data_IF_047709321344
#
_entry.id   IF_047709321344
#
_cell.length_a   1.000
_cell.length_b   1.000
_cell.length_c   1.000
_cell.angle_alpha   90.00
_cell.angle_beta   90.00
_cell.angle_gamma   90.00
#
_symmetry.space_group_name_H-M   'P 1'
#
loop_
_entity.id
_entity.type
_entity.pdbx_description
1 polymer ?
#
# COMPACT_ATOMS: atom_id res chain seq x y z
N UNK A 1 -8.76 -21.36 8.26
CA UNK A 1 -6.87 -21.19 8.63
C UNK A 1 -7.21 -19.53 9.91
N UNK A 2 -7.17 -19.36 10.87
CA UNK A 2 -6.78 -18.01 11.56
C UNK A 2 -5.15 -17.59 11.41
N UNK A 3 -4.60 -17.39 10.07
CA UNK A 3 -3.48 -17.27 10.45
C UNK A 3 -2.92 -15.82 9.95
N UNK A 4 -2.22 -14.93 10.14
CA UNK A 4 -1.76 -13.77 9.58
C UNK A 4 -1.57 -14.18 8.13
N UNK A 5 -2.09 -13.21 7.02
CA UNK A 5 -1.74 -13.58 5.71
C UNK A 5 -0.26 -12.98 5.56
N UNK A 6 0.41 -12.24 6.45
CA UNK A 6 1.74 -11.44 6.52
C UNK A 6 2.72 -12.69 6.86
N UNK A 7 2.79 -13.13 8.05
CA UNK A 7 3.63 -13.46 8.86
C UNK A 7 3.13 -14.98 9.16
N UNK A 8 1.94 -15.45 8.73
CA UNK A 8 1.46 -16.80 9.01
C UNK A 8 1.71 -16.95 10.48
N UNK A 9 1.34 -16.33 12.16
CA UNK A 9 1.21 -16.15 12.82
C UNK A 9 -0.47 -16.31 13.40
N UNK A 10 -0.61 -17.25 14.33
CA UNK A 10 -2.18 -17.06 14.96
C UNK A 10 -3.16 -16.13 15.15
N UNK A 11 -3.43 -15.88 14.77
CA UNK A 11 -5.12 -14.86 15.18
C UNK A 11 -5.85 -15.20 15.84
N UNK A 12 -5.93 -14.86 17.17
CA UNK A 12 -6.93 -15.16 18.24
C UNK A 12 -7.77 -13.68 18.22
N UNK A 13 -8.93 -14.01 17.46
CA UNK A 13 -10.39 -13.08 17.42
C UNK A 13 -11.23 -13.69 18.24
N UNK A 14 -11.52 -12.89 19.21
CA UNK A 14 -12.74 -13.39 19.98
C UNK A 14 -13.99 -12.99 19.34
N UNK A 15 -14.97 -13.66 19.15
CA UNK A 15 -16.46 -13.44 18.39
C UNK A 15 -17.26 -13.28 19.33
N UNK A 16 -17.78 -11.81 19.45
CA UNK A 16 -18.84 -11.52 20.04
C UNK A 16 -20.03 -10.93 18.97
N UNK A 17 -21.36 -10.78 19.39
CA UNK A 17 -22.52 -10.18 18.69
C UNK A 17 -22.15 -9.35 17.89
N UNK A 18 -21.24 -8.54 18.32
CA UNK A 18 -20.79 -7.02 17.50
C UNK A 18 -20.03 -7.31 16.09
N UNK A 19 -18.79 -8.49 16.40
CA UNK A 19 -17.96 -8.80 15.54
C UNK A 19 -18.40 -10.02 14.35
N UNK A 20 -19.38 -10.41 14.72
CA UNK A 20 -20.06 -12.09 13.75
C UNK A 20 -20.50 -12.04 12.53
N UNK A 21 -20.99 -10.64 12.14
CA UNK A 21 -21.08 -10.46 10.57
C UNK A 21 -20.06 -9.66 9.97
N UNK A 22 -19.12 -9.29 10.85
CA UNK A 22 -17.74 -8.28 9.97
C UNK A 22 -16.38 -9.20 10.15
N UNK A 23 -15.80 -9.02 8.43
CA UNK A 23 -15.10 -9.65 7.90
C UNK A 23 -13.93 -9.97 9.10
N UNK A 24 -13.58 -11.15 9.32
CA UNK A 24 -12.43 -11.17 9.98
C UNK A 24 -10.75 -10.64 9.63
N UNK A 25 -10.39 -10.00 10.73
CA UNK A 25 -9.08 -9.30 10.23
C UNK A 25 -8.07 -10.46 10.22
N UNK A 26 -7.72 -10.09 9.03
CA UNK A 26 -6.60 -11.49 8.29
C UNK A 26 -5.54 -11.09 8.90
N UNK A 27 -4.62 -10.10 9.23
CA UNK A 27 -3.49 -9.79 9.79
C UNK A 27 -3.43 -9.18 11.22
N UNK A 28 -2.32 -9.59 11.89
CA UNK A 28 -1.78 -8.93 13.28
C UNK A 28 -2.01 -7.57 13.21
N UNK A 29 -1.67 -7.55 14.22
CA UNK A 29 -1.21 -5.99 14.71
C UNK A 29 0.13 -5.08 14.19
N UNK A 30 0.93 -6.05 14.69
CA UNK A 30 2.46 -5.62 14.05
C UNK A 30 2.65 -5.43 12.74
N UNK A 31 1.87 -6.66 11.57
CA UNK A 31 1.75 -5.94 10.36
C UNK A 31 1.11 -5.23 9.97
N UNK A 32 -0.19 -4.73 10.30
CA UNK A 32 -0.86 -3.93 10.18
C UNK A 32 -0.34 -2.44 10.38
N UNK A 33 0.60 -2.34 11.57
CA UNK A 33 0.98 -1.00 11.83
C UNK A 33 2.39 -0.79 10.83
N UNK A 34 3.31 -1.91 10.24
CA UNK A 34 4.28 -1.84 9.43
C UNK A 34 3.88 -1.74 7.77
N UNK A 35 2.12 -2.05 7.62
CA UNK A 35 1.51 -1.85 6.48
C UNK A 35 1.18 -0.13 6.69
N UNK A 36 0.56 0.25 7.68
CA UNK A 36 0.39 1.47 7.95
C UNK A 36 1.49 2.59 7.64
N UNK A 37 2.63 2.06 8.00
CA UNK A 37 4.21 3.12 8.32
C UNK A 37 4.88 3.03 6.72
N UNK A 38 4.12 2.05 6.07
CA UNK A 38 4.72 2.16 4.64
C UNK A 38 3.44 3.11 3.72
N UNK A 39 2.34 3.40 4.18
CA UNK A 39 1.27 3.81 3.58
C UNK A 39 1.95 5.66 3.37
N UNK A 40 1.28 5.53 1.89
CA UNK A 40 1.62 7.02 1.42
C UNK A 40 1.39 7.96 2.68
N UNK A 41 2.49 8.87 3.28
CA UNK A 41 1.60 9.68 4.04
C UNK A 41 1.01 11.17 3.05
N UNK A 42 -0.53 11.26 3.00
CA UNK A 42 -1.36 12.35 2.50
C UNK A 42 -1.11 13.78 3.50
N UNK A 43 -0.21 13.67 4.32
CA UNK A 43 -0.09 14.82 4.51
C UNK A 43 1.27 15.65 4.49
N UNK A 44 1.88 14.77 3.80
CA UNK A 44 3.08 15.57 3.16
C UNK A 44 2.98 16.45 1.67
N UNK A 45 3.92 17.39 1.69
CA UNK A 45 3.18 18.10 0.03
C UNK A 45 3.70 17.16 -0.72
N UNK A 46 2.75 16.61 -1.46
CA UNK A 46 3.30 15.64 -2.15
C UNK A 46 2.37 16.38 -4.07
N UNK A 47 2.91 16.01 -5.19
CA UNK A 47 2.49 16.47 -6.10
C UNK A 47 1.44 15.77 -6.17
N UNK A 48 -0.07 16.50 -7.13
CA UNK A 48 -1.35 15.71 -7.57
C UNK A 48 -1.13 14.57 -9.07
N UNK A 49 -0.13 15.05 -9.63
CA UNK A 49 0.15 14.22 -10.45
C UNK A 49 0.97 13.22 -10.32
N UNK A 50 2.38 13.04 -9.83
CA UNK A 50 3.22 11.57 -9.50
C UNK A 50 3.33 11.15 -8.09
N UNK A 51 2.83 12.03 -6.83
CA UNK A 51 2.80 11.49 -5.96
C UNK A 51 4.24 11.58 -5.11
N UNK A 52 5.13 12.34 -5.57
CA UNK A 52 6.76 12.68 -5.01
C UNK A 52 6.75 13.53 -4.12
N UNK A 53 7.44 13.58 -3.23
CA UNK A 53 7.26 14.45 -2.19
C UNK A 53 7.86 15.86 -3.13
N UNK A 54 7.59 16.97 -3.09
CA UNK A 54 8.21 18.46 -3.30
C UNK A 54 8.90 19.13 -2.24
N UNK A 55 9.58 20.15 -2.25
CA UNK A 55 10.73 20.78 -2.03
C UNK A 55 9.56 21.88 -1.78
N UNK A 56 9.77 22.77 -0.70
CA UNK A 56 9.50 23.85 -0.10
C UNK A 56 8.88 24.93 -0.86
N UNK A 57 9.45 25.13 -1.77
CA UNK A 57 9.36 26.18 -2.84
C UNK A 57 8.86 25.69 -4.04
N UNK A 58 8.58 24.38 -4.68
CA UNK A 58 7.96 23.65 -5.61
C UNK A 58 6.06 23.14 -5.47
N UNK A 59 5.36 24.11 -6.44
CA UNK A 59 4.07 23.80 -6.90
C UNK A 59 4.19 22.14 -7.88
N UNK A 60 4.84 22.20 -8.51
CA UNK A 60 5.21 20.92 -9.73
C UNK A 60 6.36 20.54 -9.52
N UNK A 61 6.12 18.88 -9.53
CA UNK A 61 7.28 18.30 -9.75
C UNK A 61 8.30 18.57 -10.74
N UNK A 62 9.70 19.00 -11.11
CA UNK A 62 10.62 18.96 -12.04
C UNK A 62 10.19 18.24 -13.07
N UNK A 63 10.47 16.74 -12.70
CA UNK A 63 9.65 15.60 -13.84
C UNK A 63 8.76 15.99 -14.32
N UNK A 64 7.40 16.50 -13.84
CA UNK A 64 6.20 16.37 -14.25
C UNK A 64 6.34 17.77 -15.20
N UNK A 65 6.98 18.79 -14.82
CA UNK A 65 7.28 19.92 -16.05
C UNK A 65 7.89 19.88 -16.96
N UNK A 66 9.11 18.88 -17.21
CA UNK A 66 9.84 18.34 -17.65
C UNK A 66 8.99 17.18 -19.04
N UNK A 67 8.30 16.53 -18.34
CA UNK A 67 7.11 15.75 -19.25
C UNK A 67 6.31 16.12 -19.62
N UNK A 68 5.47 17.67 -19.33
CA UNK A 68 4.65 17.99 -19.80
C UNK A 68 4.94 19.01 -21.16
N UNK A 69 6.79 19.30 -21.07
CA UNK A 69 7.08 19.79 -22.32
C UNK A 69 7.15 19.22 -23.35
N UNK A 70 7.36 17.82 -23.89
CA UNK A 70 7.75 16.78 -24.19
C UNK A 70 6.40 16.01 -24.80
N UNK A 71 6.16 15.13 -23.77
CA UNK A 71 4.47 14.73 -24.04
C UNK A 71 3.16 15.00 -23.46
N UNK A 72 2.46 14.09 -24.06
CA UNK A 72 1.33 14.37 -23.50
C UNK A 72 1.16 13.77 -21.90
N UNK A 73 0.91 14.42 -20.88
CA UNK A 73 0.84 13.83 -19.33
C UNK A 73 -0.32 12.06 -19.34
N UNK A 74 0.19 11.63 -18.66
CA UNK A 74 -0.67 10.89 -18.12
C UNK A 74 -1.66 11.72 -17.19
N UNK A 75 -2.70 10.50 -17.21
CA UNK A 75 -3.64 10.88 -15.20
C UNK A 75 -3.07 10.57 -14.27
N UNK A 76 -3.50 11.30 -13.66
CA UNK A 76 -2.97 11.00 -11.64
C UNK A 76 -2.57 9.16 -11.53
N UNK A 77 -1.65 9.55 -11.28
CA UNK A 77 -1.28 8.05 -10.30
C UNK A 77 -1.53 8.10 -9.25
N UNK A 78 -2.31 7.04 -8.83
CA UNK A 78 -2.48 6.30 -7.90
C UNK A 78 -1.90 5.10 -7.25
N UNK A 79 -1.72 5.26 -6.12
CA UNK A 79 -0.72 4.79 -5.15
C UNK A 79 -1.05 4.64 -3.69
N UNK A 80 -1.56 3.90 -2.86
CA UNK A 80 -1.54 3.70 -1.25
C UNK A 80 -0.55 3.27 -0.57
N UNK A 81 0.57 2.62 -0.88
CA UNK A 81 1.92 2.49 -0.39
C UNK A 81 3.22 3.08 -1.13
N UNK A 82 4.23 3.58 -0.08
CA UNK A 82 5.88 3.88 -0.35
C UNK A 82 6.03 2.33 -0.96
N UNK A 83 7.01 2.80 -2.23
CA UNK A 83 7.82 1.90 -2.55
C UNK A 83 9.24 1.39 -1.71
N UNK A 84 8.96 1.00 -0.78
CA UNK A 84 10.03 0.65 0.55
C UNK A 84 10.20 -0.80 0.36
N UNK A 85 11.39 -1.18 1.45
CA UNK A 85 11.41 -2.14 1.25
C UNK A 85 10.56 -3.73 1.36
N UNK A 86 9.34 -3.35 2.09
CA UNK A 86 8.57 -4.57 2.16
C UNK A 86 7.37 -4.26 1.42
N UNK A 87 7.31 -3.62 0.74
CA UNK A 87 6.43 -3.18 -0.45
C UNK A 87 7.40 -3.67 -2.13
N UNK A 88 8.46 -3.74 -1.81
CA UNK A 88 9.55 -4.41 -2.82
C UNK A 88 9.78 -5.55 -2.57
N UNK A 89 9.98 -6.40 -1.38
CA UNK A 89 10.10 -7.50 -0.95
C UNK A 89 8.97 -8.42 -1.51
N UNK A 90 7.48 -7.54 -1.38
CA UNK A 90 5.76 -8.29 -1.44
C UNK A 90 5.96 -8.51 -3.01
N UNK A 91 6.30 -6.97 -3.76
CA UNK A 91 5.79 -6.94 -4.99
C UNK A 91 6.86 -8.24 -5.61
N UNK A 92 8.53 -8.36 -5.49
CA UNK A 92 9.45 -9.34 -5.87
C UNK A 92 8.63 -10.80 -5.97
N UNK A 93 7.98 -11.32 -4.29
CA UNK A 93 7.57 -12.54 -3.96
C UNK A 93 6.77 -13.29 -4.90
N UNK A 94 5.41 -12.17 -5.19
CA UNK A 94 4.26 -12.16 -5.75
C UNK A 94 4.66 -12.07 -7.40
N UNK A 95 5.66 -11.42 -7.99
CA UNK A 95 6.00 -11.65 -9.43
C UNK A 95 6.85 -12.22 -9.94
N UNK A 96 8.05 -12.33 -9.19
CA UNK A 96 9.22 -13.22 -9.65
C UNK A 96 9.53 -14.77 -8.82
N UNK A 97 8.87 -14.90 -7.37
CA UNK A 97 8.89 -15.76 -6.87
C UNK A 97 7.13 -16.45 -7.47
N UNK A 98 6.78 -16.00 -7.90
CA UNK A 98 5.13 -16.47 -8.67
C UNK A 98 4.07 -17.12 -6.95
N UNK A 99 4.69 -16.43 -6.12
CA UNK A 99 4.09 -16.98 -4.88
C UNK A 99 2.68 -15.88 -4.60
N UNK A 100 1.73 -16.66 -5.47
CA UNK A 100 0.37 -16.28 -5.53
C UNK A 100 -0.45 -16.14 -4.47
N UNK A 101 -0.39 -16.73 -3.68
CA UNK A 101 -1.20 -16.83 -2.31
C UNK A 101 -0.95 -14.97 -1.63
N UNK A 102 0.45 -14.38 -2.29
CA UNK A 102 0.48 -13.05 -1.79
C UNK A 102 -0.75 -12.19 -2.71
N UNK A 103 -1.91 -12.65 -3.62
CA UNK A 103 -2.61 -12.13 -4.25
C UNK A 103 -4.05 -12.18 -3.17
N UNK A 104 -4.13 -12.57 -2.12
CA UNK A 104 -4.98 -12.64 -0.89
C UNK A 104 -4.71 -11.49 0.16
N UNK A 105 -3.08 -10.86 0.16
CA UNK A 105 -2.87 -9.86 0.81
C UNK A 105 -3.07 -8.87 -0.04
N UNK A 106 -2.54 -8.99 -0.93
CA UNK A 106 -2.93 -7.79 -1.73
C UNK A 106 -4.37 -6.98 -1.85
N UNK A 107 -4.59 -8.25 -2.07
CA UNK A 107 -6.60 -7.80 -1.80
C UNK A 107 -7.04 -7.10 -0.98
N UNK A 108 -6.55 -7.42 0.47
CA UNK A 108 -6.96 -7.44 1.65
C UNK A 108 -6.48 -5.94 1.90
N UNK A 109 -5.25 -5.78 1.19
CA UNK A 109 -4.67 -4.28 1.58
C UNK A 109 -5.08 -3.44 0.82
N UNK A 110 -5.90 -3.35 -0.39
CA UNK A 110 -6.09 -2.54 -1.61
C UNK A 110 -7.33 -1.80 -1.39
N UNK A 111 -8.74 -2.91 -0.04
CA UNK A 111 -9.54 -2.54 -0.03
C UNK A 111 -10.69 -1.83 -1.13
N UNK A 112 -10.79 -2.93 -2.07
CA UNK A 112 -11.66 -2.48 -3.12
C UNK A 112 -13.01 -3.17 -2.92
#
# INVERSE_FOLDING_TARGET
>A
MNNCLSCGAKLYENITIYNLFKKPNRLCDRCKENWDNIKLDIKARRCSRCLKHLNQDEAYCLDCKFLSAHFNLMEQLYCQFQYDGLMKEMIHQYKFLKDYYLCELLAHLIEI
#
